data_IF_063959642005
#
_entry.id   IF_063959642005
#
_cell.length_a   1.000
_cell.length_b   1.000
_cell.length_c   1.000
_cell.angle_alpha   90.00
_cell.angle_beta   90.00
_cell.angle_gamma   90.00
#
_symmetry.space_group_name_H-M   'P 1'
#
loop_
_entity.id
_entity.type
_entity.pdbx_description
1 polymer ?
#
# COMPACT_ATOMS: atom_id res chain seq x y z
N UNK A 1 35.25 46.10 21.51
CA UNK A 1 34.91 45.12 22.09
C UNK A 1 35.63 43.97 20.96
N UNK A 2 36.44 42.90 21.46
CA UNK A 2 36.61 41.61 20.92
C UNK A 2 35.27 40.65 20.39
N UNK A 3 35.34 39.73 19.19
CA UNK A 3 34.47 38.96 19.06
C UNK A 3 34.33 37.44 20.18
N UNK A 4 33.41 36.95 20.44
CA UNK A 4 33.18 35.92 21.18
C UNK A 4 33.92 34.93 20.76
N UNK A 5 34.90 33.88 21.10
CA UNK A 5 35.96 33.07 21.04
C UNK A 5 35.33 32.24 21.77
N UNK A 6 35.50 30.04 21.30
CA UNK A 6 34.99 29.15 21.71
C UNK A 6 36.53 28.85 22.89
N UNK A 7 36.55 28.67 24.12
CA UNK A 7 37.62 28.10 24.55
C UNK A 7 37.59 26.69 24.69
N UNK A 8 38.42 26.68 23.73
CA UNK A 8 38.63 24.76 22.95
C UNK A 8 39.42 24.44 24.54
N UNK A 9 39.93 24.42 25.62
CA UNK A 9 40.91 23.61 26.49
C UNK A 9 39.65 23.56 27.34
N UNK A 10 39.10 24.28 28.30
CA UNK A 10 38.14 24.39 28.88
C UNK A 10 36.46 23.19 28.67
N UNK A 11 36.08 23.62 27.36
CA UNK A 11 34.82 22.82 26.60
C UNK A 11 34.95 21.40 26.45
N UNK A 12 34.07 20.55 26.87
CA UNK A 12 34.04 19.14 27.26
C UNK A 12 33.15 19.00 25.42
N UNK A 13 33.84 18.81 24.04
CA UNK A 13 33.49 18.63 22.98
C UNK A 13 33.86 17.51 22.70
N UNK A 14 32.81 16.41 21.57
CA UNK A 14 33.06 15.10 21.41
C UNK A 14 32.98 14.99 20.27
N UNK A 15 34.32 13.82 19.78
CA UNK A 15 35.37 13.79 18.54
C UNK A 15 34.72 14.01 17.38
N UNK A 16 33.46 14.40 17.62
CA UNK A 16 32.73 14.73 16.02
C UNK A 16 32.35 16.36 15.72
N UNK A 17 32.84 17.16 16.73
CA UNK A 17 32.34 17.94 16.26
C UNK A 17 33.04 19.21 16.44
N UNK A 18 33.04 20.22 15.06
CA UNK A 18 34.50 20.95 14.72
C UNK A 18 34.34 21.85 15.05
N UNK A 19 35.54 22.53 15.18
CA UNK A 19 35.64 24.54 15.79
C UNK A 19 36.31 24.89 14.42
N UNK A 20 35.91 26.08 13.71
CA UNK A 20 36.49 26.33 13.03
C UNK A 20 38.08 27.04 13.87
N UNK A 21 39.00 27.67 12.41
CA UNK A 21 40.43 28.23 12.93
C UNK A 21 40.24 29.80 13.70
N UNK A 22 39.18 30.44 13.62
CA UNK A 22 38.72 31.44 13.99
C UNK A 22 38.03 31.29 15.60
N UNK A 23 37.81 30.11 15.84
CA UNK A 23 37.24 29.86 17.22
C UNK A 23 35.90 30.68 17.56
N UNK A 24 35.10 30.97 16.01
CA UNK A 24 33.88 31.72 16.01
C UNK A 24 32.71 30.88 15.50
N UNK A 25 32.51 29.55 15.12
CA UNK A 25 32.16 28.56 14.73
C UNK A 25 31.81 27.33 14.98
N UNK A 26 31.09 26.71 15.61
CA UNK A 26 30.90 25.29 16.19
C UNK A 26 29.90 24.60 15.60
N UNK A 27 30.62 23.41 14.87
CA UNK A 27 30.09 22.13 13.98
C UNK A 27 29.33 21.45 14.51
N UNK A 28 28.25 20.89 14.75
CA UNK A 28 27.51 19.57 15.30
C UNK A 28 27.15 19.10 14.30
N UNK A 29 27.75 17.63 14.47
CA UNK A 29 27.31 16.25 13.35
C UNK A 29 25.54 15.87 13.68
N UNK A 30 25.08 15.37 12.65
CA UNK A 30 23.96 14.57 12.38
C UNK A 30 22.98 13.83 13.71
N UNK A 31 24.54 13.28 14.03
CA UNK A 31 24.33 12.04 15.26
C UNK A 31 23.37 13.30 16.58
N UNK A 32 23.38 12.29 17.70
CA UNK A 32 22.97 12.86 19.06
C UNK A 32 24.25 13.58 19.33
N UNK A 33 24.27 14.75 19.96
CA UNK A 33 25.57 15.47 21.18
C UNK A 33 25.00 15.94 21.84
N UNK A 34 25.57 15.80 22.94
CA UNK A 34 25.66 16.42 24.28
C UNK A 34 27.42 17.20 24.51
N UNK A 35 27.18 18.02 24.61
CA UNK A 35 29.01 18.75 25.29
C UNK A 35 28.70 20.17 26.11
N UNK A 36 29.55 20.72 26.52
CA UNK A 36 29.94 22.06 27.09
C UNK A 36 30.61 22.39 26.88
N UNK A 37 30.27 23.48 26.47
CA UNK A 37 30.55 24.96 25.32
C UNK A 37 31.43 25.94 26.39
N UNK A 38 32.39 25.91 26.57
CA UNK A 38 33.16 26.99 27.31
C UNK A 38 33.58 28.50 26.53
N UNK A 39 33.41 29.69 26.40
CA UNK A 39 33.40 30.71 25.83
C UNK A 39 34.68 31.78 26.46
N UNK A 40 35.85 32.10 25.93
CA UNK A 40 36.45 32.82 26.20
C UNK A 40 35.61 34.10 26.33
N UNK A 41 35.39 34.97 26.96
CA UNK A 41 35.15 36.27 27.50
C UNK A 41 35.07 37.01 28.92
N UNK A 42 35.64 38.07 29.29
CA UNK A 42 35.95 38.59 30.21
C UNK A 42 34.88 38.72 31.07
N UNK A 43 33.82 39.14 30.41
CA UNK A 43 32.28 39.33 30.58
C UNK A 43 31.71 37.86 30.94
N UNK A 44 30.61 38.11 32.42
CA UNK A 44 29.78 37.12 32.47
C UNK A 44 28.58 37.00 31.35
N UNK A 45 28.65 36.05 30.81
CA UNK A 45 27.52 35.91 29.54
C UNK A 45 26.08 35.10 29.39
N UNK A 46 24.95 36.35 29.45
CA UNK A 46 23.87 35.64 29.52
C UNK A 46 23.40 35.10 27.85
N UNK A 47 22.21 33.67 28.10
CA UNK A 47 21.86 33.51 26.55
C UNK A 47 21.01 34.37 26.00
N UNK A 48 20.89 34.76 25.15
CA UNK A 48 19.49 35.28 24.48
C UNK A 48 18.62 34.73 24.00
N UNK A 49 17.65 33.97 24.72
CA UNK A 49 16.50 32.96 23.83
C UNK A 49 15.96 33.27 22.57
N UNK A 50 16.28 32.04 21.95
CA UNK A 50 15.77 31.88 20.39
C UNK A 50 14.83 30.71 20.29
N UNK A 51 14.44 30.71 19.51
CA UNK A 51 13.84 29.35 18.72
C UNK A 51 14.63 28.47 18.22
N UNK A 52 15.34 27.86 18.90
CA UNK A 52 16.63 26.91 18.49
C UNK A 52 15.62 25.30 18.46
N UNK A 53 16.30 24.98 17.24
CA UNK A 53 15.99 23.47 17.25
C UNK A 53 17.38 22.62 18.34
N UNK A 54 17.62 23.02 19.27
CA UNK A 54 18.36 22.24 20.35
C UNK A 54 18.10 23.23 22.00
N UNK A 55 18.60 22.62 22.80
CA UNK A 55 18.31 22.65 24.36
C UNK A 55 19.60 23.28 24.50
N UNK A 56 19.85 24.57 25.19
CA UNK A 56 20.79 25.16 26.03
C UNK A 56 20.74 25.64 27.39
N UNK A 57 21.61 25.40 28.05
CA UNK A 57 21.51 25.12 29.40
C UNK A 57 22.40 26.36 29.86
N UNK A 58 22.54 27.42 30.45
CA UNK A 58 23.74 27.97 31.15
C UNK A 58 23.92 26.94 32.79
N UNK A 59 25.42 26.86 32.79
CA UNK A 59 25.93 26.15 33.87
C UNK A 59 27.45 27.31 34.89
N UNK A 60 27.05 28.24 34.49
CA UNK A 60 27.49 29.61 34.83
C UNK A 60 27.13 29.86 36.28
N UNK A 61 28.02 30.27 37.07
CA UNK A 61 27.67 30.62 38.30
C UNK A 61 26.53 29.84 39.29
N UNK A 62 26.27 28.52 38.82
CA UNK A 62 25.43 27.17 39.47
C UNK A 62 26.11 27.01 40.35
N UNK A 63 27.75 26.79 40.42
CA UNK A 63 28.15 25.82 41.21
C UNK A 63 29.80 26.90 41.74
N UNK A 64 29.88 27.07 42.99
CA UNK A 64 31.75 27.39 42.91
C UNK A 64 32.11 27.07 42.22
N UNK A 65 32.65 26.00 41.68
CA UNK A 65 33.55 25.53 40.11
C UNK A 65 33.18 26.00 38.86
N UNK A 66 32.00 26.76 38.81
CA UNK A 66 31.82 27.80 37.31
C UNK A 66 31.21 29.04 38.03
N UNK A 67 31.36 29.60 39.24
CA UNK A 67 31.50 31.01 39.05
C UNK A 67 32.35 31.58 38.49
N UNK A 68 32.05 32.54 37.63
CA UNK A 68 33.10 33.82 36.79
C UNK A 68 32.89 32.88 35.69
N UNK A 69 32.77 32.02 35.26
CA UNK A 69 33.01 30.53 34.05
C UNK A 69 31.63 30.99 32.82
N UNK A 70 31.81 31.39 31.51
CA UNK A 70 31.07 31.54 30.67
C UNK A 70 30.57 29.92 30.20
N UNK A 71 30.18 28.97 30.71
CA UNK A 71 29.80 27.53 30.15
C UNK A 71 28.49 27.30 30.24
N UNK A 72 27.82 26.94 28.89
CA UNK A 72 26.85 26.78 28.54
C UNK A 72 26.78 24.65 27.55
N UNK A 73 25.91 23.83 28.45
CA UNK A 73 25.33 22.70 28.38
C UNK A 73 24.62 22.97 26.46
N UNK A 74 25.04 21.99 26.18
CA UNK A 74 24.11 22.09 24.56
C UNK A 74 23.76 20.63 24.29
N UNK A 75 22.74 20.34 24.19
CA UNK A 75 21.88 19.04 23.65
C UNK A 75 21.00 19.13 22.34
N UNK A 76 21.07 18.32 21.36
CA UNK A 76 20.93 18.08 19.97
C UNK A 76 20.90 16.93 20.18
N UNK A 77 19.85 16.35 19.46
CA UNK A 77 18.99 15.32 19.50
C UNK A 77 19.50 14.43 17.68
N UNK A 78 19.54 13.61 17.70
CA UNK A 78 19.76 12.74 16.27
C UNK A 78 19.23 13.37 15.27
N UNK A 79 19.26 13.87 14.01
CA UNK A 79 18.87 14.25 12.89
C UNK A 79 19.23 13.01 11.52
N UNK A 80 17.41 13.43 11.54
CA UNK A 80 17.16 11.78 10.42
C UNK A 80 17.49 12.29 9.13
N UNK A 81 16.94 11.25 8.19
CA UNK A 81 17.57 11.25 6.83
C UNK A 81 15.93 12.21 6.15
N UNK A 82 16.71 13.23 5.62
CA UNK A 82 16.29 14.52 4.73
C UNK A 82 15.60 15.30 5.72
N UNK A 83 16.21 15.47 7.02
CA UNK A 83 15.84 16.64 7.92
C UNK A 83 16.98 17.74 7.48
N UNK A 84 17.07 18.83 6.98
CA UNK A 84 18.30 19.98 5.92
C UNK A 84 18.86 20.11 7.03
N UNK A 85 20.65 21.00 6.68
CA UNK A 85 21.53 21.66 7.10
C UNK A 85 20.40 23.04 7.57
N UNK A 86 21.18 23.22 8.84
CA UNK A 86 20.79 24.61 9.48
C UNK A 86 22.18 25.30 10.05
N UNK A 87 22.31 27.14 9.90
CA UNK A 87 23.24 27.42 10.18
C UNK A 87 22.16 28.46 11.55
N UNK A 88 23.11 28.46 12.87
CA UNK A 88 22.23 29.63 13.62
C UNK A 88 23.24 30.43 14.25
N UNK A 89 22.72 31.23 15.07
CA UNK A 89 23.57 32.53 15.66
C UNK A 89 23.17 32.11 17.24
N UNK A 90 24.13 31.53 17.92
CA UNK A 90 23.79 31.54 19.58
C UNK A 90 24.40 32.66 19.97
N UNK A 91 23.29 33.92 20.19
CA UNK A 91 23.45 35.22 20.83
C UNK A 91 23.59 35.14 22.25
N UNK A 92 24.29 36.28 23.02
CA UNK A 92 24.71 36.51 24.38
C UNK A 92 24.74 38.13 24.50
N UNK A 93 24.13 37.86 25.84
CA UNK A 93 24.38 39.23 26.52
C UNK A 93 25.11 39.53 27.44
N UNK A 94 26.43 40.51 27.47
CA UNK A 94 27.06 40.88 28.59
C UNK A 94 26.40 41.45 29.76
N UNK A 95 26.65 40.23 30.96
CA UNK A 95 25.99 41.37 31.96
C UNK A 95 26.16 42.40 32.41
N UNK A 96 25.71 43.65 32.67
CA UNK A 96 26.37 44.74 33.38
C UNK A 96 25.96 46.21 32.21
N UNK A 97 26.40 45.53 30.20
CA UNK A 97 25.87 46.34 29.36
C UNK A 97 24.38 46.54 29.57
N UNK A 98 24.28 47.46 28.69
CA UNK A 98 22.90 48.16 28.56
C UNK A 98 22.49 47.75 27.06
N UNK A 99 23.03 47.41 26.07
CA UNK A 99 22.57 47.05 24.94
C UNK A 99 23.18 45.58 24.61
N UNK A 100 22.26 44.70 23.55
CA UNK A 100 22.63 43.69 22.84
C UNK A 100 23.72 44.23 21.83
N UNK A 101 24.77 43.34 21.34
CA UNK A 101 25.45 44.05 20.45
C UNK A 101 25.53 42.51 19.42
N UNK A 102 25.36 43.08 17.92
CA UNK A 102 25.14 41.79 16.96
C UNK A 102 26.48 40.70 17.04
N UNK A 103 27.64 41.43 17.01
CA UNK A 103 28.90 40.46 17.27
C UNK A 103 28.76 39.81 18.51
N UNK A 104 28.02 39.89 19.89
CA UNK A 104 28.20 39.26 20.65
C UNK A 104 27.35 37.68 20.15
N UNK A 105 27.64 36.94 19.56
CA UNK A 105 27.44 35.65 18.91
C UNK A 105 28.37 34.47 18.27
N UNK A 106 28.25 33.37 18.64
CA UNK A 106 28.92 32.48 17.99
C UNK A 106 28.15 31.87 16.76
N UNK A 107 28.78 31.38 15.38
CA UNK A 107 27.43 30.60 14.81
C UNK A 107 27.64 28.96 14.92
N UNK A 108 26.50 28.02 15.03
CA UNK A 108 26.38 26.87 15.31
C UNK A 108 25.56 26.29 14.07
N UNK A 109 26.54 25.33 13.37
CA UNK A 109 25.96 24.72 11.98
C UNK A 109 26.08 23.33 12.18
N UNK A 110 24.39 23.35 12.04
CA UNK A 110 24.32 21.89 12.40
C UNK A 110 23.90 20.94 11.28
N UNK A 111 25.00 19.92 11.17
CA UNK A 111 24.93 19.13 9.79
C UNK A 111 24.12 18.49 9.55
N UNK A 112 23.44 18.15 8.34
CA UNK A 112 22.39 17.23 8.02
C UNK A 112 22.93 15.84 7.94
N UNK A 113 21.90 14.80 7.95
CA UNK A 113 22.35 13.27 8.15
C UNK A 113 22.95 13.35 6.29
N UNK A 114 24.00 12.70 6.30
CA UNK A 114 24.19 12.51 4.67
C UNK A 114 23.68 11.14 4.28
N UNK A 115 22.55 10.43 4.39
CA UNK A 115 21.75 9.23 4.13
C UNK A 115 20.47 9.66 3.21
N UNK A 116 20.74 9.77 1.86
CA UNK A 116 19.95 10.51 1.23
C UNK A 116 18.83 9.34 1.26
N UNK A 117 17.29 10.15 1.41
CA UNK A 117 16.15 8.82 0.94
C UNK A 117 14.93 9.90 0.18
N UNK A 118 14.62 9.35 -1.08
CA UNK A 118 13.43 9.46 -1.42
C UNK A 118 12.48 8.74 -2.05
N UNK A 119 11.69 8.75 -2.50
CA UNK A 119 10.33 8.37 -2.72
C UNK A 119 8.90 8.57 -2.17
N UNK A 120 8.30 7.36 -1.75
CA UNK A 120 7.14 7.28 -0.79
C UNK A 120 7.33 7.60 1.04
N UNK A 121 8.47 7.22 1.56
CA UNK A 121 8.58 6.76 2.62
C UNK A 121 9.83 8.43 3.02
N UNK A 122 9.20 8.93 3.92
CA UNK A 122 10.31 9.81 4.78
C UNK A 122 10.56 9.55 6.27
N UNK A 123 11.38 10.14 7.01
CA UNK A 123 11.28 10.32 8.19
C UNK A 123 11.89 11.86 8.87
N UNK A 124 11.16 13.23 8.09
CA UNK A 124 11.21 14.07 8.67
C UNK A 124 10.64 14.48 10.40
N UNK A 125 9.88 13.93 10.72
CA UNK A 125 8.74 14.34 11.48
C UNK A 125 8.78 13.01 12.73
N UNK A 126 9.66 12.26 12.59
CA UNK A 126 9.98 11.00 13.18
C UNK A 126 10.61 9.79 13.15
N UNK A 127 11.00 8.42 13.69
CA UNK A 127 11.27 7.18 12.92
C UNK A 127 10.51 6.25 13.05
N UNK A 128 8.89 6.86 12.56
CA UNK A 128 8.13 5.80 12.00
C UNK A 128 6.99 6.25 11.04
N UNK A 129 7.47 5.74 9.72
CA UNK A 129 6.21 5.97 8.50
C UNK A 129 5.22 5.20 8.46
N UNK A 130 3.71 5.62 9.04
CA UNK A 130 3.19 4.92 8.36
C UNK A 130 2.02 5.46 7.48
N UNK A 131 2.06 4.45 6.51
CA UNK A 131 0.97 4.47 5.17
C UNK A 131 -0.05 4.81 5.55
N UNK A 132 -1.19 4.35 6.34
CA UNK A 132 -2.25 4.11 6.74
C UNK A 132 -3.13 3.36 5.93
N UNK A 133 -2.33 2.80 5.01
CA UNK A 133 -3.09 2.21 3.91
C UNK A 133 -2.09 0.84 3.14
N UNK A 134 -2.83 0.02 2.66
CA UNK A 134 -2.08 -0.91 2.04
C UNK A 134 -0.89 -0.21 0.85
N UNK A 135 -0.02 -1.20 0.58
CA UNK A 135 1.03 -0.75 -0.10
C UNK A 135 2.37 -1.26 -0.84
N UNK A 136 2.37 -2.06 -2.35
CA UNK A 136 3.19 -2.50 -2.45
C UNK A 136 4.41 -2.04 -3.32
N UNK A 137 5.36 -2.82 -3.98
CA UNK A 137 6.22 -2.28 -5.26
C UNK A 137 7.27 -1.39 -4.35
N UNK A 138 7.80 -0.16 -5.40
CA UNK A 138 8.88 0.53 -4.81
C UNK A 138 8.39 1.59 -3.81
N UNK A 139 8.67 1.34 -1.96
CA UNK A 139 8.66 2.29 -1.80
C UNK A 139 9.59 3.37 -1.76
N UNK A 140 10.86 3.08 -1.63
CA UNK A 140 11.40 4.37 -1.69
C UNK A 140 12.97 4.08 -2.48
N UNK A 141 13.91 5.24 -2.37
CA UNK A 141 15.60 5.19 -3.26
C UNK A 141 16.18 5.55 -1.43
N UNK A 142 17.05 4.64 -1.34
CA UNK A 142 17.86 5.46 -0.34
C UNK A 142 19.62 5.28 -0.33
N UNK A 143 20.40 5.92 -0.22
CA UNK A 143 21.67 6.04 -0.94
C UNK A 143 22.51 6.62 0.87
N UNK A 144 23.64 5.50 1.02
CA UNK A 144 24.32 5.53 1.97
C UNK A 144 25.60 5.89 1.92
N UNK A 145 26.64 6.36 2.57
CA UNK A 145 27.77 6.82 2.72
C UNK A 145 28.51 5.35 2.85
N UNK A 146 29.65 5.12 2.14
CA UNK A 146 30.30 4.04 2.24
C UNK A 146 30.90 3.21 3.36
N UNK A 147 30.90 4.30 4.44
CA UNK A 147 31.22 3.85 5.72
C UNK A 147 29.70 3.07 6.71
N UNK A 148 28.45 3.29 6.13
CA UNK A 148 27.17 2.24 6.61
C UNK A 148 26.80 1.10 5.96
N UNK A 149 25.90 0.64 6.54
CA UNK A 149 25.19 -0.82 5.81
C UNK A 149 23.69 -0.26 6.33
N UNK A 150 23.15 -1.37 5.55
CA UNK A 150 21.32 -0.96 6.08
C UNK A 150 20.90 -2.81 5.90
N UNK A 151 20.24 -2.55 6.87
CA UNK A 151 19.35 -4.14 7.48
C UNK A 151 18.28 -3.81 7.04
N UNK A 152 16.98 -5.12 7.49
CA UNK A 152 15.20 -5.15 7.42
C UNK A 152 15.43 -5.99 8.83
N UNK A 153 15.24 -5.32 9.85
CA UNK A 153 14.29 -6.49 10.93
C UNK A 153 13.03 -6.20 11.21
N UNK A 154 12.67 -7.12 11.67
CA UNK A 154 11.53 -7.64 11.60
C UNK A 154 11.05 -8.27 13.47
N UNK A 155 10.17 -7.72 14.03
CA UNK A 155 9.26 -8.73 14.92
C UNK A 155 9.13 -9.57 14.87
N UNK A 156 9.18 -10.74 16.30
CA UNK A 156 8.93 -12.48 15.84
C UNK A 156 7.67 -12.38 15.52
N UNK A 157 7.41 -13.13 14.59
CA UNK A 157 6.70 -13.86 13.58
C UNK A 157 5.76 -12.85 12.65
N UNK A 158 6.70 -11.58 12.06
CA UNK A 158 6.21 -10.53 11.64
C UNK A 158 6.61 -11.26 10.28
N UNK A 159 5.87 -11.09 9.05
CA UNK A 159 6.49 -11.15 7.70
C UNK A 159 8.02 -10.39 7.10
N UNK A 160 8.35 -10.86 6.24
CA UNK A 160 9.33 -10.35 6.07
C UNK A 160 8.99 -9.73 4.49
N UNK A 161 8.01 -8.87 4.58
CA UNK A 161 7.85 -7.85 3.65
C UNK A 161 8.18 -7.07 2.79
N UNK A 162 9.50 -6.48 3.28
CA UNK A 162 10.07 -5.65 2.58
C UNK A 162 11.44 -6.32 2.12
N UNK A 163 11.95 -6.19 1.01
CA UNK A 163 13.58 -6.37 0.13
C UNK A 163 14.07 -5.43 0.18
N UNK A 164 15.33 -5.40 0.11
CA UNK A 164 16.33 -4.60 -0.03
C UNK A 164 16.94 -5.06 -1.50
N UNK A 165 16.71 -4.44 -2.31
CA UNK A 165 17.64 -4.69 -3.55
C UNK A 165 18.50 -3.57 -4.31
N UNK A 166 19.99 -3.59 -4.18
CA UNK A 166 21.05 -2.76 -4.73
C UNK A 166 20.87 -2.52 -6.10
N UNK A 167 21.14 -1.33 -6.11
CA UNK A 167 21.60 -0.29 -7.60
C UNK A 167 22.96 -0.81 -7.83
N UNK A 168 22.59 -0.97 -9.46
CA UNK A 168 23.96 -1.41 -10.31
C UNK A 168 24.57 0.02 -10.40
N UNK A 169 24.08 0.67 -10.30
CA UNK A 169 24.43 2.28 -11.18
C UNK A 169 25.03 3.00 -10.36
N UNK A 170 24.47 3.23 -8.35
CA UNK A 170 24.69 3.87 -7.83
C UNK A 170 25.64 2.94 -6.69
N UNK A 171 26.87 2.97 -6.12
CA UNK A 171 27.35 2.57 -5.00
C UNK A 171 26.52 2.91 -3.58
N UNK A 172 26.59 1.71 -2.76
CA UNK A 172 25.87 1.57 -1.37
C UNK A 172 24.51 2.32 -1.74
N UNK A 173 24.07 2.25 -2.69
CA UNK A 173 22.17 2.54 -3.13
C UNK A 173 21.37 1.29 -3.43
N UNK A 174 20.28 1.95 -2.40
CA UNK A 174 18.98 0.35 -2.46
C UNK A 174 17.67 0.73 -2.75
N UNK A 175 17.00 0.19 -3.60
CA UNK A 175 15.20 0.13 -3.12
C UNK A 175 14.87 -0.40 -2.60
N UNK A 176 14.04 -0.11 -1.92
CA UNK A 176 13.21 -0.44 -0.55
C UNK A 176 12.06 -0.91 -1.31
N UNK A 177 11.92 -1.93 -1.46
CA UNK A 177 10.67 -2.99 -1.99
C UNK A 177 9.55 -3.60 -1.40
N UNK A 178 8.43 -3.15 -1.34
CA UNK A 178 7.13 -3.65 -0.48
C UNK A 178 6.21 -4.80 -1.09
N UNK A 179 6.11 -6.04 -0.65
CA UNK A 179 6.26 -7.16 -0.89
C UNK A 179 4.71 -7.49 -0.70
N UNK A 180 4.06 -8.89 -1.60
CA UNK A 180 2.39 -9.10 -1.41
C UNK A 180 2.71 -10.65 -1.15
N UNK A 181 2.16 -11.00 -0.54
CA UNK A 181 1.60 -12.75 -0.06
C UNK A 181 0.39 -13.11 -0.68
N UNK A 182 0.66 -14.16 -1.67
CA UNK A 182 -0.89 -14.21 -1.77
C UNK A 182 -1.46 -15.31 -0.65
N UNK A 183 -2.51 -14.76 -0.56
CA UNK A 183 -4.06 -15.67 -0.03
C UNK A 183 -3.11 -15.56 1.72
N UNK A 184 -2.67 -14.94 1.95
CA UNK A 184 -1.79 -14.47 3.36
C UNK A 184 -3.14 -14.70 4.91
N UNK A 185 -2.96 -15.62 5.20
CA UNK A 185 -4.02 -15.54 6.20
C UNK A 185 -4.38 -14.50 7.91
N UNK A 186 -3.05 -14.00 7.78
CA UNK A 186 -2.97 -12.85 9.00
C UNK A 186 -3.28 -11.41 8.22
N UNK A 187 -3.72 -11.43 6.45
CA UNK A 187 -3.92 -10.31 5.96
C UNK A 187 -5.20 -9.68 6.02
N UNK A 188 -5.37 -8.90 7.21
CA UNK A 188 -6.65 -8.54 7.87
C UNK A 188 -6.97 -6.83 8.06
N UNK A 189 -6.18 -6.70 7.52
CA UNK A 189 -5.89 -4.72 7.79
C UNK A 189 -4.71 -4.20 8.86
N UNK A 190 -4.34 -5.10 9.70
CA UNK A 190 -3.38 -5.03 10.86
C UNK A 190 -2.36 -4.06 10.34
N UNK A 191 -1.84 -3.47 11.47
CA UNK A 191 -0.41 -2.92 11.40
C UNK A 191 0.74 -3.79 10.87
N UNK A 192 1.40 -3.57 9.98
CA UNK A 192 2.72 -4.56 9.31
C UNK A 192 3.81 -3.64 9.10
N UNK A 193 4.87 -3.88 9.85
CA UNK A 193 6.07 -3.17 10.30
C UNK A 193 7.53 -3.94 10.21
N UNK A 194 8.14 -3.17 9.50
CA UNK A 194 9.76 -3.48 9.60
C UNK A 194 10.72 -2.27 9.85
N UNK A 195 11.76 -2.43 10.27
CA UNK A 195 12.30 -1.80 10.98
C UNK A 195 13.65 -1.85 9.91
N UNK A 196 14.08 -0.42 9.07
CA UNK A 196 15.03 0.02 8.27
C UNK A 196 16.27 -0.23 9.33
N UNK A 197 17.60 -0.45 9.20
CA UNK A 197 18.49 -0.79 10.47
C UNK A 197 19.76 -0.02 9.71
N UNK A 198 19.58 0.91 10.02
CA UNK A 198 21.11 1.75 9.43
C UNK A 198 22.52 1.88 10.63
N UNK A 199 23.81 1.46 10.25
CA UNK A 199 24.68 1.18 11.23
C UNK A 199 25.97 1.54 10.70
N UNK A 200 27.26 1.96 11.53
CA UNK A 200 28.27 1.83 10.46
C UNK A 200 28.43 0.26 10.22
N UNK A 201 29.57 -0.06 9.44
CA UNK A 201 30.15 -1.38 8.92
C UNK A 201 30.64 -2.36 10.13
N UNK A 202 30.98 -2.17 10.99
CA UNK A 202 31.42 -2.39 11.87
C UNK A 202 30.41 -2.76 13.41
N UNK A 203 29.28 -1.93 13.25
CA UNK A 203 27.98 -2.26 13.86
C UNK A 203 27.79 -1.35 14.50
N UNK A 204 28.38 -0.31 14.80
CA UNK A 204 28.37 1.03 15.81
C UNK A 204 27.50 1.90 14.97
N UNK A 205 27.16 2.99 15.85
CA UNK A 205 25.59 3.95 15.72
C UNK A 205 24.32 3.37 14.92
N UNK A 206 23.99 2.74 15.45
CA UNK A 206 23.11 1.93 14.83
C UNK A 206 21.73 3.10 15.09
N UNK A 207 20.94 3.28 14.07
CA UNK A 207 19.71 4.06 14.10
C UNK A 207 18.66 3.20 13.01
N UNK A 208 17.51 3.55 13.68
CA UNK A 208 16.07 2.64 13.20
C UNK A 208 15.09 3.68 12.80
N UNK A 209 14.43 2.84 11.62
CA UNK A 209 13.68 3.81 10.69
C UNK A 209 12.61 2.94 10.38
N UNK A 210 11.38 2.89 11.20
CA UNK A 210 10.04 2.13 11.23
C UNK A 210 9.40 2.26 9.98
N UNK A 211 8.71 1.25 9.27
CA UNK A 211 8.17 1.57 7.83
C UNK A 211 7.08 0.72 8.70
N UNK A 212 5.34 1.07 8.03
CA UNK A 212 4.45 0.89 8.55
C UNK A 212 3.28 0.85 7.26
N UNK A 213 2.67 -0.60 6.86
CA UNK A 213 1.65 -0.66 6.18
C UNK A 213 0.54 -1.12 6.84
N UNK A 214 -0.66 -0.98 6.48
CA UNK A 214 -1.80 -1.89 6.77
C UNK A 214 -1.99 -3.51 5.93
N UNK A 215 -1.75 -4.59 6.26
CA UNK A 215 -1.70 -5.71 5.96
C UNK A 215 -3.30 -6.08 5.42
N UNK A 216 -3.54 -5.42 4.47
CA UNK A 216 -4.73 -6.14 3.23
C UNK A 216 -4.45 -6.82 2.39
N UNK A 217 -5.58 -7.99 2.09
CA UNK A 217 -5.45 -8.92 0.92
C UNK A 217 -6.69 -9.68 0.97
N UNK A 218 -7.24 -9.38 -0.48
CA UNK A 218 -7.93 -10.53 -1.24
C UNK A 218 -7.84 -11.67 -1.61
N UNK A 219 -8.46 -12.77 -0.94
CA UNK A 219 -8.11 -14.18 -1.60
C UNK A 219 -8.40 -14.53 -3.04
N UNK A 220 -7.19 -15.03 -3.69
CA UNK A 220 -6.81 -14.98 -4.80
C UNK A 220 -6.44 -15.64 -5.59
N UNK A 221 -6.84 -16.20 -7.00
CA UNK A 221 -6.14 -17.68 -7.43
C UNK A 221 -5.43 -17.27 -8.50
N UNK A 222 -4.53 -18.26 -9.11
CA UNK A 222 -3.86 -18.27 -10.42
C UNK A 222 -4.11 -18.59 -11.36
N UNK A 223 -4.36 -18.14 -12.44
CA UNK A 223 -4.67 -18.83 -14.17
C UNK A 223 -4.13 -17.84 -14.98
N UNK A 224 -3.00 -18.38 -16.14
CA UNK A 224 -2.85 -18.55 -16.81
C UNK A 224 -2.31 -16.92 -17.35
N UNK A 225 -1.22 -16.64 -16.41
CA UNK A 225 -0.37 -15.28 -15.66
C UNK A 225 -0.84 -14.63 -15.11
N UNK A 226 -2.15 -14.66 -14.21
CA UNK A 226 -3.12 -13.50 -13.77
C UNK A 226 -3.35 -14.11 -12.13
N UNK A 227 -3.26 -13.54 -11.22
CA UNK A 227 -3.52 -13.39 -9.90
C UNK A 227 -5.36 -12.45 -9.63
N UNK A 228 -6.36 -13.22 -10.09
CA UNK A 228 -7.58 -13.09 -9.75
C UNK A 228 -8.61 -13.42 -8.30
N UNK A 229 -8.97 -12.43 -8.32
CA UNK A 229 -9.70 -12.11 -7.06
C UNK A 229 -10.92 -13.49 -7.00
N UNK A 230 -10.95 -14.26 -6.12
CA UNK A 230 -11.62 -15.24 -5.70
C UNK A 230 -13.20 -15.34 -5.89
N UNK A 231 -13.47 -13.75 -4.73
CA UNK A 231 -14.69 -13.27 -5.16
C UNK A 231 -14.73 -12.42 -5.99
N UNK A 232 -16.11 -11.78 -6.23
CA UNK A 232 -16.85 -10.41 -6.66
C UNK A 232 -16.93 -9.71 -5.48
N UNK A 233 -16.71 -8.69 -5.76
CA UNK A 233 -16.53 -7.37 -5.13
C UNK A 233 -17.95 -7.20 -4.61
N UNK A 234 -18.01 -6.54 -2.86
CA UNK A 234 -19.21 -6.48 -2.55
C UNK A 234 -19.02 -4.94 -1.61
N UNK A 235 -20.40 -4.48 -1.17
CA UNK A 235 -20.53 -3.07 -0.49
C UNK A 235 -20.09 -2.25 -1.48
N UNK A 236 -18.68 -0.86 -0.66
CA UNK A 236 -18.17 -0.24 -1.28
C UNK A 236 -16.82 -1.16 -1.54
N UNK A 237 -16.45 -1.13 -3.61
CA UNK A 237 -16.13 -1.71 -3.69
C UNK A 237 -14.34 -1.37 -3.43
N UNK A 238 -13.83 0.26 -3.02
CA UNK A 238 -12.93 0.11 -2.65
C UNK A 238 -12.43 -0.28 -1.08
N UNK A 239 -13.19 -0.14 -0.33
CA UNK A 239 -13.41 -0.19 0.82
C UNK A 239 -12.77 -1.93 1.60
N UNK A 240 -11.61 -2.65 1.73
CA UNK A 240 -11.13 -3.76 2.26
C UNK A 240 -12.12 -4.24 3.25
N UNK A 241 -12.91 -3.59 4.54
CA UNK A 241 -14.33 -4.24 5.43
C UNK A 241 -15.39 -4.80 4.88
N UNK A 242 -15.83 -4.49 3.83
CA UNK A 242 -16.90 -4.43 2.84
C UNK A 242 -16.44 -6.22 2.03
N UNK A 243 -15.27 -6.21 2.01
CA UNK A 243 -14.49 -7.20 0.83
C UNK A 243 -14.36 -8.61 1.81
N UNK A 244 -14.42 -9.98 1.00
CA UNK A 244 -13.76 -11.24 1.68
C UNK A 244 -12.06 -11.23 1.37
N UNK A 245 -11.64 -11.12 2.85
CA UNK A 245 -10.18 -11.08 3.50
C UNK A 245 -9.59 -12.68 2.80
N UNK A 246 -8.08 -12.55 2.61
CA UNK A 246 -7.91 -13.94 2.27
C UNK A 246 -7.77 -14.20 4.17
N UNK A 247 -7.49 -13.75 5.09
CA UNK A 247 -8.05 -13.81 6.53
C UNK A 247 -9.23 -14.73 6.73
N UNK A 248 -9.67 -14.47 5.97
CA UNK A 248 -11.89 -14.70 6.47
C UNK A 248 -12.46 -15.26 5.51
N UNK A 249 -11.33 -15.61 4.56
CA UNK A 249 -12.14 -16.40 2.69
C UNK A 249 -12.74 -17.59 3.35
N UNK A 250 -13.95 -17.43 3.36
CA UNK A 250 -15.53 -19.06 4.10
C UNK A 250 -14.77 -20.24 3.05
N UNK A 251 -14.47 -20.08 2.01
CA UNK A 251 -14.20 -21.20 1.13
C UNK A 251 -12.90 -22.02 1.79
N UNK A 252 -12.15 -21.26 1.91
CA UNK A 252 -10.52 -21.74 2.26
C UNK A 252 -11.36 -22.47 4.30
N UNK A 253 -11.75 -21.86 4.69
CA UNK A 253 -12.07 -22.03 6.34
C UNK A 253 -12.98 -23.16 6.09
N UNK A 254 -13.81 -23.55 5.54
CA UNK A 254 -14.51 -24.78 4.90
C UNK A 254 -13.72 -25.83 4.09
N UNK A 255 -12.21 -25.93 4.37
CA UNK A 255 -11.52 -26.55 3.61
C UNK A 255 -11.98 -27.01 1.85
N UNK A 256 -12.22 -25.73 1.45
CA UNK A 256 -13.51 -26.41 -0.05
C UNK A 256 -12.67 -24.98 -0.79
N UNK A 257 -12.59 -25.69 -2.33
CA UNK A 257 -12.11 -24.25 -3.29
C UNK A 257 -13.99 -23.75 -3.13
N UNK A 258 -13.82 -22.33 -4.07
CA UNK A 258 -14.93 -21.86 -4.22
C UNK A 258 -15.87 -22.37 -5.16
N UNK A 259 -15.92 -23.36 -5.81
CA UNK A 259 -16.52 -23.99 -6.75
C UNK A 259 -17.54 -25.22 -5.79
N UNK A 260 -16.82 -26.31 -4.85
CA UNK A 260 -17.63 -26.66 -4.36
C UNK A 260 -18.21 -26.00 -2.80
N UNK A 261 -17.60 -24.77 -2.77
CA UNK A 261 -18.33 -24.12 -1.39
C UNK A 261 -19.33 -23.57 -1.72
N UNK A 262 -19.74 -22.91 -3.09
CA UNK A 262 -20.78 -22.65 -3.71
C UNK A 262 -21.89 -23.40 -3.45
N UNK A 263 -21.08 -24.95 -4.01
CA UNK A 263 -22.38 -26.00 -4.11
C UNK A 263 -22.87 -26.45 -2.63
N UNK A 264 -22.33 -26.13 -1.41
CA UNK A 264 -22.65 -26.41 -0.52
C UNK A 264 -22.95 -25.89 1.15
N UNK A 265 -22.49 -24.40 0.68
CA UNK A 265 -23.35 -23.61 1.34
C UNK A 265 -24.60 -23.38 1.42
N UNK A 266 -25.54 -22.73 2.48
CA UNK A 266 -26.55 -22.52 2.62
C UNK A 266 -26.92 -21.31 1.59
N UNK A 267 -28.11 -21.32 1.12
CA UNK A 267 -28.81 -20.46 0.29
C UNK A 267 -28.51 -19.02 0.41
N UNK A 268 -28.31 -18.77 1.91
CA UNK A 268 -28.16 -17.00 2.58
C UNK A 268 -26.81 -16.72 2.31
N UNK A 269 -25.90 -18.49 2.48
CA UNK A 269 -24.42 -17.78 2.12
C UNK A 269 -24.34 -17.83 0.78
N UNK A 270 -24.73 -18.58 -0.27
CA UNK A 270 -24.66 -18.39 -1.86
C UNK A 270 -25.40 -16.52 -2.26
N UNK A 271 -26.56 -16.90 -1.87
CA UNK A 271 -26.77 -15.20 -2.00
C UNK A 271 -25.84 -13.72 -1.57
N UNK A 272 -25.51 -14.23 -0.51
CA UNK A 272 -24.87 -13.09 0.46
C UNK A 272 -23.45 -12.56 -0.98
N UNK A 273 -22.90 -13.75 -1.66
CA UNK A 273 -21.60 -13.68 -2.35
C UNK A 273 -22.07 -13.40 -3.69
N UNK A 274 -23.35 -13.52 -4.28
CA UNK A 274 -23.82 -13.68 -5.49
C UNK A 274 -24.59 -12.36 -5.48
N UNK A 275 -25.21 -11.80 -4.45
CA UNK A 275 -26.14 -10.55 -5.02
C UNK A 275 -25.53 -9.02 -5.81
N UNK A 276 -24.41 -9.14 -5.71
CA UNK A 276 -23.61 -7.66 -6.11
C UNK A 276 -23.32 -7.44 -7.41
N UNK A 277 -23.71 -5.99 -8.00
CA UNK A 277 -22.94 -5.37 -8.98
C UNK A 277 -23.23 -3.74 -9.22
N UNK A 278 -22.27 -3.30 -9.72
CA UNK A 278 -22.04 -2.10 -10.18
C UNK A 278 -22.60 -1.58 -11.13
N UNK A 279 -22.32 0.12 -11.23
CA UNK A 279 -22.44 0.96 -12.54
C UNK A 279 -22.31 1.67 -12.19
N UNK A 280 -21.50 2.48 -13.55
CA UNK A 280 -20.70 3.64 -13.92
C UNK A 280 -19.90 4.21 -12.87
N UNK A 281 -19.32 5.02 -12.25
CA UNK A 281 -18.25 5.54 -11.39
C UNK A 281 -18.60 5.10 -9.97
N UNK A 282 -19.52 4.66 -9.58
CA UNK A 282 -20.20 4.34 -8.03
C UNK A 282 -19.19 3.07 -7.93
N UNK A 283 -18.32 3.39 -6.35
CA UNK A 283 -18.02 1.87 -5.83
C UNK A 283 -18.89 1.39 -4.77
N UNK A 284 -20.45 1.89 -4.65
CA UNK A 284 -20.67 1.11 -3.94
C UNK A 284 -22.14 0.19 -4.57
N UNK A 285 -21.85 -1.12 -4.11
CA UNK A 285 -22.34 -2.14 -4.65
C UNK A 285 -24.06 -1.90 -4.65
N UNK A 286 -24.45 -2.53 -5.58
CA UNK A 286 -26.38 -1.96 -5.79
C UNK A 286 -26.53 -3.62 -5.90
N UNK A 287 -27.24 -4.20 -4.21
CA UNK A 287 -27.63 -5.11 -3.86
C UNK A 287 -28.94 -5.83 -4.79
N UNK A 288 -29.03 -7.18 -5.00
CA UNK A 288 -30.21 -8.04 -5.95
C UNK A 288 -31.27 -7.56 -4.82
N UNK A 289 -32.70 -7.25 -4.73
CA UNK A 289 -33.75 -6.97 -4.60
C UNK A 289 -34.99 -7.59 -4.84
N UNK A 290 -36.28 -7.98 -4.07
CA UNK A 290 -37.72 -8.48 -4.57
C UNK A 290 -38.16 -7.01 -4.95
N UNK A 291 -38.45 -6.75 -5.94
CA UNK A 291 -39.26 -4.81 -6.14
C UNK A 291 -40.34 -5.34 -7.10
N UNK A 292 -41.85 -5.65 -6.47
CA UNK A 292 -42.82 -6.18 -6.71
C UNK A 292 -43.34 -7.21 -7.68
N UNK A 293 -42.47 -8.37 -7.10
CA UNK A 293 -42.53 -9.74 -7.67
C UNK A 293 -41.36 -9.64 -8.89
N UNK A 294 -40.32 -9.11 -8.89
CA UNK A 294 -39.18 -8.78 -10.10
C UNK A 294 -37.71 -8.28 -9.54
N UNK A 295 -36.70 -9.30 -9.73
CA UNK A 295 -35.32 -9.11 -8.74
C UNK A 295 -35.03 -8.04 -10.14
N UNK A 296 -34.26 -6.91 -8.97
CA UNK A 296 -33.86 -5.89 -9.55
C UNK A 296 -32.80 -5.40 -8.15
N UNK A 297 -32.41 -4.90 -9.15
CA UNK A 297 -30.85 -4.07 -8.85
C UNK A 297 -31.54 -2.94 -7.86
N UNK A 298 -31.16 -2.88 -5.84
CA UNK A 298 -31.45 -1.63 -5.29
C UNK A 298 -30.48 -0.24 -5.91
N UNK A 299 -31.33 0.55 -6.14
CA UNK A 299 -30.79 1.88 -6.25
C UNK A 299 -30.44 2.03 -8.14
N UNK A 300 -30.61 0.84 -8.60
CA UNK A 300 -30.53 0.92 -10.04
C UNK A 300 -31.04 2.47 -11.14
N UNK A 301 -30.13 3.00 -11.85
CA UNK A 301 -30.71 4.77 -12.26
C UNK A 301 -30.17 4.81 -13.82
N UNK A 302 -29.69 6.22 -13.90
CA UNK A 302 -29.35 6.26 -15.14
C UNK A 302 -27.88 6.64 -14.38
N UNK A 303 -26.94 6.41 -15.76
CA UNK A 303 -25.50 6.50 -15.55
C UNK A 303 -24.77 7.58 -16.46
N UNK A 304 -23.87 8.92 -16.48
CA UNK A 304 -23.22 8.93 -17.66
C UNK A 304 -21.89 8.33 -17.96
N UNK A 305 -21.24 7.84 -17.29
CA UNK A 305 -19.78 7.46 -16.63
C UNK A 305 -20.23 6.05 -17.02
N UNK A 306 -19.04 4.95 -18.17
CA UNK A 306 -18.67 4.07 -18.40
C UNK A 306 -17.71 3.02 -17.47
N UNK A 307 -18.03 2.19 -16.59
CA UNK A 307 -17.22 1.93 -15.58
C UNK A 307 -15.83 0.91 -16.49
N UNK A 308 -16.05 0.30 -17.20
CA UNK A 308 -14.68 0.00 -18.35
C UNK A 308 -14.03 1.02 -19.27
N UNK A 309 -14.01 2.14 -18.95
CA UNK A 309 -13.81 3.40 -19.54
C UNK A 309 -12.59 4.18 -18.59
N UNK A 310 -13.44 3.90 -17.12
CA UNK A 310 -12.39 4.34 -15.83
C UNK A 310 -11.02 4.08 -16.34
N UNK A 311 -10.06 4.82 -15.26
CA UNK A 311 -8.90 3.89 -14.73
C UNK A 311 -8.97 2.19 -14.07
N UNK A 312 -7.91 1.52 -14.28
CA UNK A 312 -7.94 -0.20 -14.11
C UNK A 312 -8.02 0.03 -12.10
N UNK A 313 -7.46 1.00 -11.67
CA UNK A 313 -7.82 1.13 -10.14
C UNK A 313 -9.01 2.19 -9.27
N UNK A 314 -9.68 3.02 -10.53
CA UNK A 314 -10.76 3.66 -10.02
C UNK A 314 -11.50 2.69 -9.34
N UNK A 315 -12.05 1.31 -9.26
CA UNK A 315 -13.41 0.65 -8.74
C UNK A 315 -12.86 -0.29 -7.70
N UNK A 316 -11.01 -0.42 -7.61
CA UNK A 316 -10.05 -1.11 -6.79
C UNK A 316 -10.15 -0.73 -5.47
N UNK A 317 -10.27 -2.07 -4.64
CA UNK A 317 -9.12 -1.22 -3.10
C UNK A 317 -7.40 -1.52 -3.64
N UNK A 318 -6.73 -0.96 -2.43
CA UNK A 318 -4.97 -0.50 -3.11
C UNK A 318 -4.39 -1.71 -3.30
N UNK A 319 -3.72 -2.00 -4.01
CA UNK A 319 -2.84 -2.59 -4.66
C UNK A 319 -3.45 -3.96 -6.24
N UNK A 320 -4.94 -3.38 -6.00
CA UNK A 320 -5.83 -4.62 -6.84
C UNK A 320 -6.16 -3.44 -7.85
N UNK A 321 -6.46 -4.59 -9.29
CA UNK A 321 -7.36 -3.59 -9.95
C UNK A 321 -8.28 -4.16 -11.22
N UNK A 322 -8.80 -3.50 -11.99
CA UNK A 322 -9.93 -3.97 -13.09
C UNK A 322 -8.84 -5.34 -13.80
N UNK A 323 -9.13 -6.24 -14.42
CA UNK A 323 -8.57 -7.29 -15.24
C UNK A 323 -9.18 -6.49 -16.46
N UNK A 324 -7.89 -6.90 -17.50
CA UNK A 324 -7.99 -5.54 -18.58
C UNK A 324 -8.19 -6.46 -20.12
N UNK A 325 -9.26 -6.05 -21.17
CA UNK A 325 -9.79 -7.21 -22.16
C UNK A 325 -8.64 -8.51 -22.38
N UNK A 326 -7.65 -7.80 -22.51
CA UNK A 326 -6.09 -9.13 -22.67
C UNK A 326 -6.29 -10.19 -21.79
N UNK A 327 -6.60 -9.64 -20.39
CA UNK A 327 -6.45 -10.54 -19.25
C UNK A 327 -7.56 -11.78 -19.63
N UNK A 328 -8.76 -10.99 -19.70
CA UNK A 328 -10.11 -12.19 -20.22
C UNK A 328 -9.61 -13.32 -21.51
N UNK A 329 -9.12 -12.11 -22.26
CA UNK A 329 -9.12 -13.48 -23.89
C UNK A 329 -7.62 -14.05 -23.48
N UNK A 330 -6.84 -14.38 -22.15
CA UNK A 330 -5.82 -15.24 -21.43
C UNK A 330 -6.97 -16.55 -21.62
N UNK A 331 -8.39 -16.22 -21.27
CA UNK A 331 -9.08 -17.33 -20.96
C UNK A 331 -10.48 -17.34 -21.19
N UNK A 332 -10.96 -16.77 -22.05
CA UNK A 332 -12.16 -16.62 -22.84
C UNK A 332 -12.31 -16.31 -24.46
N UNK A 333 -10.79 -15.95 -24.88
CA UNK A 333 -10.61 -16.38 -26.43
C UNK A 333 -10.54 -17.26 -27.17
N UNK A 334 -11.07 -18.54 -27.11
CA UNK A 334 -10.96 -19.38 -28.06
C UNK A 334 -10.00 -19.47 -29.16
N UNK A 335 -8.56 -20.46 -29.21
CA UNK A 335 -8.19 -20.84 -30.82
C UNK A 335 -9.36 -21.86 -31.11
N UNK A 336 -10.27 -22.91 -30.25
CA UNK A 336 -10.47 -24.23 -30.91
C UNK A 336 -11.60 -24.27 -30.84
N UNK A 337 -12.58 -23.05 -31.02
CA UNK A 337 -14.03 -22.89 -31.85
C UNK A 337 -15.08 -22.27 -30.36
N UNK A 338 -16.29 -22.34 -30.46
CA UNK A 338 -17.21 -21.60 -29.36
C UNK A 338 -16.76 -21.97 -27.97
N UNK A 339 -16.37 -21.65 -27.24
CA UNK A 339 -16.98 -21.70 -26.04
C UNK A 339 -18.03 -21.96 -25.31
N UNK A 340 -18.67 -22.86 -24.70
CA UNK A 340 -19.79 -23.93 -24.21
C UNK A 340 -19.63 -23.18 -22.62
N UNK A 341 -20.64 -22.46 -22.18
CA UNK A 341 -20.79 -22.26 -20.66
C UNK A 341 -21.28 -23.49 -19.95
N UNK A 342 -22.44 -23.28 -20.49
CA UNK A 342 -23.74 -24.64 -19.77
C UNK A 342 -23.42 -25.63 -19.84
N UNK A 343 -21.88 -26.19 -20.40
CA UNK A 343 -21.82 -27.52 -20.46
C UNK A 343 -20.62 -27.15 -20.06
N UNK A 344 -19.82 -28.99 -19.29
CA UNK A 344 -18.15 -29.24 -18.85
C UNK A 344 -17.63 -29.21 -19.94
N UNK A 345 -16.43 -28.95 -20.30
CA UNK A 345 -15.66 -29.38 -21.26
C UNK A 345 -14.37 -28.49 -21.49
N UNK A 346 -13.63 -28.24 -22.56
CA UNK A 346 -12.38 -27.92 -22.27
C UNK A 346 -12.10 -26.82 -23.72
N UNK A 347 -11.72 -25.68 -24.00
CA UNK A 347 -10.83 -25.16 -25.19
C UNK A 347 -9.42 -24.31 -24.89
N UNK A 348 -8.58 -24.21 -25.80
CA UNK A 348 -7.52 -23.97 -25.78
C UNK A 348 -7.92 -22.22 -26.43
N UNK A 349 -6.77 -21.84 -25.92
CA UNK A 349 -6.43 -20.00 -26.26
C UNK A 349 -5.04 -20.01 -26.23
N UNK A 350 -4.81 -18.62 -27.00
CA UNK A 350 -3.56 -17.80 -27.83
C UNK A 350 -2.18 -17.88 -26.69
N UNK A 351 -3.18 -17.93 -25.51
CA UNK A 351 -1.77 -17.66 -23.98
C UNK A 351 -1.12 -18.92 -23.94
N UNK A 352 0.37 -18.48 -24.47
CA UNK A 352 1.65 -19.47 -24.03
C UNK A 352 1.85 -20.25 -24.90
N UNK A 353 1.26 -19.70 -26.45
CA UNK A 353 1.35 -20.71 -27.64
C UNK A 353 0.11 -22.08 -27.47
N UNK A 354 -0.65 -21.48 -26.86
CA UNK A 354 -1.73 -22.65 -26.73
C UNK A 354 -1.65 -23.39 -25.15
N UNK A 355 -2.69 -22.69 -24.37
CA UNK A 355 -3.26 -23.04 -23.10
C UNK A 355 -4.09 -24.08 -23.26
N UNK A 356 -4.46 -24.93 -22.59
CA UNK A 356 -5.97 -25.48 -22.60
C UNK A 356 -6.30 -24.97 -21.29
N UNK A 357 -7.73 -24.36 -21.15
CA UNK A 357 -8.30 -24.66 -20.20
C UNK A 357 -9.80 -25.60 -19.95
N UNK A 358 -9.77 -26.27 -18.97
CA UNK A 358 -10.54 -27.01 -18.45
C UNK A 358 -11.82 -26.03 -17.61
N UNK A 359 -13.08 -26.49 -18.08
CA UNK A 359 -14.21 -26.23 -16.94
C UNK A 359 -15.52 -27.11 -17.16
N UNK A 360 -15.83 -26.59 -15.67
CA UNK A 360 -17.20 -27.30 -14.74
C UNK A 360 -18.08 -26.36 -14.93
N UNK A 361 -19.38 -26.76 -14.96
CA UNK A 361 -20.46 -25.68 -14.32
C UNK A 361 -21.35 -26.63 -13.45
N UNK A 362 -21.94 -25.98 -12.61
CA UNK A 362 -23.16 -26.21 -11.68
C UNK A 362 -24.29 -24.85 -11.50
N UNK A 363 -25.65 -25.60 -10.53
CA UNK A 363 -26.27 -24.64 -10.72
C UNK A 363 -26.78 -24.53 -9.27
N UNK A 364 -27.62 -23.65 -9.35
CA UNK A 364 -28.50 -23.62 -7.71
C UNK A 364 -30.16 -22.98 -8.25
N UNK A 365 -31.04 -23.50 -7.26
CA UNK A 365 -32.45 -23.56 -7.27
C UNK A 365 -32.85 -23.30 -6.29
N UNK A 366 -32.59 -23.38 -5.45
CA UNK A 366 -32.36 -23.05 -3.66
C UNK A 366 -32.45 -21.68 -3.48
N UNK A 367 -32.53 -20.94 -4.22
CA UNK A 367 -32.17 -19.47 -3.35
C UNK A 367 -33.52 -18.40 -4.03
N UNK A 368 -33.96 -17.47 -3.18
CA UNK A 368 -35.61 -16.86 -3.16
C UNK A 368 -34.87 -15.28 -2.69
N UNK A 369 -35.33 -14.62 -3.46
CA UNK A 369 -35.04 -13.34 -2.73
C UNK A 369 -36.98 -12.90 -2.63
N UNK A 370 -37.05 -12.08 -1.36
CA UNK A 370 -38.63 -11.93 -1.19
C UNK A 370 -39.35 -12.71 -1.77
N UNK A 371 -40.32 -12.68 -2.62
CA UNK A 371 -41.19 -13.62 -3.78
C UNK A 371 -40.63 -14.27 -4.36
N UNK A 372 -39.56 -14.05 -5.05
CA UNK A 372 -38.84 -14.30 -6.53
C UNK A 372 -38.18 -15.48 -6.22
N UNK A 373 -38.25 -16.73 -6.89
CA UNK A 373 -37.71 -17.70 -6.83
C UNK A 373 -36.70 -17.53 -7.85
N UNK A 374 -35.20 -17.99 -7.58
CA UNK A 374 -34.21 -17.68 -9.04
C UNK A 374 -34.23 -19.61 -9.12
N UNK A 375 -34.21 -19.55 -9.76
CA UNK A 375 -33.85 -20.99 -10.88
C UNK A 375 -32.67 -21.02 -11.71
N UNK A 376 -32.12 -21.70 -11.64
CA UNK A 376 -30.87 -22.03 -12.47
C UNK A 376 -29.57 -21.12 -12.46
N UNK A 377 -29.02 -20.77 -11.14
CA UNK A 377 -28.46 -20.02 -10.98
C UNK A 377 -27.00 -20.56 -11.51
N UNK A 378 -26.43 -20.27 -12.82
CA UNK A 378 -25.40 -21.22 -13.10
C UNK A 378 -23.93 -20.43 -12.33
N UNK A 379 -23.12 -21.38 -11.93
CA UNK A 379 -21.47 -20.55 -12.05
C UNK A 379 -20.72 -21.44 -12.47
N UNK A 380 -19.17 -21.55 -12.84
CA UNK A 380 -18.49 -22.15 -14.25
C UNK A 380 -17.13 -21.89 -13.23
N UNK A 381 -16.63 -23.01 -13.07
CA UNK A 381 -14.73 -22.71 -12.98
C UNK A 381 -14.77 -23.12 -13.92
N UNK A 382 -13.23 -22.58 -14.11
CA UNK A 382 -12.31 -22.72 -15.59
C UNK A 382 -10.93 -23.01 -14.48
N UNK A 383 -9.82 -23.83 -14.85
CA UNK A 383 -8.14 -24.07 -14.48
C UNK A 383 -7.89 -24.46 -15.75
N UNK A 384 -6.44 -24.74 -15.50
CA UNK A 384 -5.23 -25.41 -16.64
C UNK A 384 -4.62 -26.60 -15.41
N UNK A 385 -4.78 -27.87 -16.40
CA UNK A 385 -4.11 -28.69 -15.39
C UNK A 385 -2.68 -28.55 -15.29
N UNK A 386 -1.68 -27.50 -16.01
CA UNK A 386 -0.69 -27.28 -15.52
C UNK A 386 -0.59 -26.20 -14.21
N UNK A 387 -1.58 -25.79 -13.49
CA UNK A 387 -1.42 -24.77 -13.06
C UNK A 387 -2.58 -25.25 -11.79
N UNK A 388 -2.42 -26.92 -11.32
CA UNK A 388 -2.92 -28.09 -10.72
C UNK A 388 -2.86 -27.27 -8.89
N UNK A 389 -1.94 -26.67 -8.84
CA UNK A 389 -1.33 -26.30 -7.35
C UNK A 389 -2.22 -24.93 -7.11
N UNK A 390 -3.13 -24.51 -7.88
CA UNK A 390 -4.21 -23.27 -7.79
C UNK A 390 -5.72 -23.43 -7.78
N UNK A 391 -6.21 -23.22 -6.55
CA UNK A 391 -7.70 -23.38 -7.11
C UNK A 391 -8.45 -22.84 -8.42
N UNK A 392 -9.29 -23.45 -8.78
CA UNK A 392 -10.30 -22.55 -10.52
C UNK A 392 -10.53 -21.74 -10.27
N UNK A 393 -11.01 -20.41 -10.86
CA UNK A 393 -11.07 -19.50 -11.36
C UNK A 393 -12.64 -19.66 -11.14
N UNK A 394 -13.63 -19.35 -10.90
CA UNK A 394 -15.48 -18.90 -10.33
C UNK A 394 -16.22 -18.49 -10.99
N UNK A 395 -16.52 -18.10 -11.68
CA UNK A 395 -17.46 -16.78 -12.51
C UNK A 395 -18.74 -17.12 -11.90
N UNK A 396 -19.84 -16.19 -11.43
CA UNK A 396 -20.43 -16.26 -10.91
C UNK A 396 -21.07 -14.51 -10.28
N UNK A 397 -22.37 -14.50 -10.51
CA UNK A 397 -23.54 -13.53 -10.16
C UNK A 397 -24.41 -13.53 -10.85
N UNK A 398 -25.36 -12.00 -10.59
CA UNK A 398 -26.30 -12.08 -10.86
C UNK A 398 -26.60 -11.60 -12.49
N UNK A 399 -27.74 -11.73 -13.01
CA UNK A 399 -27.78 -11.18 -14.49
C UNK A 399 -27.21 -9.67 -14.52
N UNK A 400 -26.67 -9.11 -15.72
CA UNK A 400 -27.19 -7.68 -15.82
C UNK A 400 -28.26 -6.57 -15.89
N UNK A 401 -28.28 -5.47 -15.53
CA UNK A 401 -29.64 -4.66 -15.38
C UNK A 401 -29.51 -3.52 -16.51
N UNK A 402 -29.99 -3.51 -17.48
CA UNK A 402 -29.85 -2.52 -19.00
C UNK A 402 -30.96 -1.33 -18.50
N UNK A 403 -32.15 -1.87 -18.06
CA UNK A 403 -33.44 -1.30 -17.81
C UNK A 403 -34.42 -1.39 -16.61
N UNK A 404 -35.87 -1.01 -15.97
CA UNK A 404 -36.21 -1.34 -15.27
C UNK A 404 -36.94 -2.59 -15.13
N UNK A 405 -37.08 -3.59 -16.04
CA UNK A 405 -37.78 -4.93 -16.07
C UNK A 405 -36.81 -5.67 -15.19
N UNK A 406 -35.89 -5.31 -14.32
CA UNK A 406 -35.24 -6.01 -13.63
C UNK A 406 -33.64 -6.92 -14.12
N UNK A 407 -32.75 -7.85 -13.23
CA UNK A 407 -31.93 -8.31 -13.58
C UNK A 407 -32.22 -9.42 -14.89
N UNK A 408 -31.30 -9.18 -16.01
CA UNK A 408 -31.45 -10.12 -17.23
C UNK A 408 -31.39 -11.62 -16.27
N UNK A 409 -32.53 -12.25 -16.35
CA UNK A 409 -32.23 -13.63 -16.30
C UNK A 409 -33.03 -14.71 -17.18
N UNK A 410 -32.29 -15.41 -18.49
CA UNK A 410 -33.05 -16.07 -19.55
C UNK A 410 -33.38 -17.59 -18.80
N UNK A 411 -32.34 -18.19 -19.42
CA UNK A 411 -32.19 -19.59 -18.70
C UNK A 411 -31.17 -19.65 -18.03
N UNK A 412 -29.90 -18.70 -17.84
CA UNK A 412 -29.70 -18.80 -16.30
C UNK A 412 -29.49 -17.05 -16.52
N UNK A 413 -28.58 -16.94 -15.56
CA UNK A 413 -27.90 -15.80 -15.14
C UNK A 413 -27.16 -14.77 -16.37
N UNK A 414 -27.62 -13.79 -16.88
CA UNK A 414 -26.97 -12.73 -17.95
C UNK A 414 -25.59 -12.34 -17.02
N UNK A 415 -24.58 -12.89 -17.24
CA UNK A 415 -23.33 -11.95 -16.58
C UNK A 415 -22.59 -11.24 -17.74
N UNK A 416 -22.67 -9.89 -16.96
CA UNK A 416 -21.95 -8.88 -17.45
C UNK A 416 -20.65 -8.67 -16.95
N UNK A 417 -19.24 -8.91 -17.24
CA UNK A 417 -18.36 -8.67 -16.36
C UNK A 417 -17.54 -7.24 -17.02
N UNK A 418 -17.35 -6.23 -15.73
CA UNK A 418 -16.97 -4.92 -15.70
C UNK A 418 -15.15 -5.44 -16.27
N UNK A 419 -14.34 -4.40 -17.52
CA UNK A 419 -13.18 -5.11 -17.67
C UNK A 419 -12.73 -3.69 -17.87
N UNK A 420 -11.42 -3.52 -17.95
CA UNK A 420 -10.84 -2.27 -18.44
C UNK A 420 -10.37 -2.25 -19.56
N UNK A 421 -10.95 -1.56 -20.27
CA UNK A 421 -10.96 -0.95 -21.55
C UNK A 421 -11.10 0.03 -21.86
N UNK A 422 -10.41 1.65 -21.99
CA UNK A 422 -10.35 2.25 -21.61
C UNK A 422 -10.88 2.99 -23.46
N UNK A 423 -10.31 2.81 -24.18
CA UNK A 423 -10.25 2.74 -25.79
C UNK A 423 -11.75 3.23 -26.09
N UNK A 424 -12.48 1.93 -25.86
CA UNK A 424 -13.80 1.64 -26.50
C UNK A 424 -14.55 1.26 -25.96
N UNK A 425 -14.26 0.84 -24.67
CA UNK A 425 -15.71 0.78 -23.57
C UNK A 425 -16.30 -1.09 -23.34
N UNK A 426 -14.86 -1.91 -24.24
CA UNK A 426 -15.40 -3.65 -24.95
C UNK A 426 -15.36 -3.88 -23.28
N UNK A 427 -16.09 -4.92 -23.49
CA UNK A 427 -16.37 -6.14 -22.07
C UNK A 427 -16.49 -7.20 -22.20
N UNK A 428 -16.80 -8.59 -21.51
CA UNK A 428 -17.03 -10.05 -21.68
C UNK A 428 -18.58 -10.14 -21.14
N UNK A 429 -19.80 -10.51 -22.11
CA UNK A 429 -20.85 -11.04 -21.74
C UNK A 429 -21.00 -12.48 -22.16
N UNK A 430 -21.52 -13.26 -20.84
CA UNK A 430 -22.28 -14.51 -20.99
C UNK A 430 -23.55 -13.79 -21.05
N UNK A 431 -24.69 -14.23 -22.45
CA UNK A 431 -25.79 -14.23 -22.27
C UNK A 431 -26.80 -15.13 -21.85
N UNK A 432 -26.92 -16.03 -21.17
CA UNK A 432 -27.57 -17.13 -20.26
C UNK A 432 -28.40 -17.29 -20.90
N UNK A 433 -29.02 -17.59 -22.41
CA UNK A 433 -30.18 -18.04 -23.08
C UNK A 433 -29.69 -19.44 -23.20
N UNK A 434 -30.41 -20.22 -23.97
CA UNK A 434 -30.40 -21.15 -24.79
C UNK A 434 -29.43 -21.29 -26.08
N UNK A 435 -30.51 -19.77 -26.73
CA UNK A 435 -30.02 -18.94 -27.80
C UNK A 435 -28.13 -18.55 -28.21
N UNK A 436 -27.74 -18.49 -26.71
CA UNK A 436 -26.53 -17.82 -26.39
C UNK A 436 -25.59 -18.23 -25.26
N UNK A 437 -24.98 -19.00 -25.53
CA UNK A 437 -24.51 -20.47 -24.92
C UNK A 437 -23.23 -20.06 -24.82
N UNK A 438 -22.60 -18.87 -24.90
CA UNK A 438 -21.37 -18.72 -25.12
C UNK A 438 -20.73 -17.44 -24.62
N UNK A 439 -19.51 -16.84 -24.29
CA UNK A 439 -19.31 -15.41 -23.82
C UNK A 439 -19.11 -14.84 -25.20
N UNK A 440 -19.62 -13.57 -24.86
CA UNK A 440 -18.73 -12.43 -26.20
C UNK A 440 -18.58 -11.34 -25.76
N UNK A 441 -17.76 -11.31 -26.68
CA UNK A 441 -17.37 -9.06 -26.07
C UNK A 441 -18.37 -8.91 -26.73
N UNK A 442 -18.62 -7.72 -25.15
CA UNK A 442 -19.86 -6.52 -25.20
C UNK A 442 -19.96 -5.91 -23.91
N UNK A 443 -19.25 -4.52 -24.82
CA UNK A 443 -18.82 -3.30 -23.69
C UNK A 443 -20.35 -2.90 -23.26
N UNK A 444 -21.68 -3.43 -23.85
CA UNK A 444 -22.96 -2.05 -23.22
C UNK A 444 -22.67 -1.16 -23.11
N UNK A 445 -23.86 -0.68 -22.87
CA UNK A 445 -23.47 0.89 -21.96
C UNK A 445 -23.63 1.69 -20.76
N UNK A 446 -23.43 2.59 -20.95
CA UNK A 446 -22.84 3.29 -19.35
C UNK A 446 -24.37 2.98 -18.29
N UNK A 447 -25.39 2.40 -17.94
CA UNK A 447 -26.60 2.62 -17.36
C UNK A 447 -26.61 1.13 -17.33
N UNK A 448 -25.64 0.31 -17.78
CA UNK A 448 -25.79 -1.00 -17.93
C UNK A 448 -24.76 -1.54 -16.40
N UNK A 449 -25.32 -2.27 -15.73
CA UNK A 449 -24.53 -2.67 -14.28
C UNK A 449 -23.85 -3.80 -14.53
N UNK A 450 -22.76 -4.13 -13.64
CA UNK A 450 -21.91 -5.30 -14.17
C UNK A 450 -21.02 -5.84 -13.10
N UNK A 451 -20.76 -7.47 -13.19
CA UNK A 451 -19.53 -7.92 -12.23
C UNK A 451 -18.84 -7.05 -11.88
N UNK A 452 -18.14 -6.67 -10.71
CA UNK A 452 -16.86 -6.49 -10.63
C UNK A 452 -16.42 -7.26 -10.14
N UNK A 453 -14.81 -7.67 -10.64
CA UNK A 453 -13.96 -8.59 -9.97
C UNK A 453 -12.52 -8.02 -10.68
N UNK A 454 -12.01 -8.32 -9.65
CA UNK A 454 -10.62 -7.69 -9.89
C UNK A 454 -9.33 -8.59 -9.91
N UNK A 455 -7.94 -8.44 -10.53
CA UNK A 455 -7.02 -9.07 -10.54
C UNK A 455 -6.01 -7.95 -9.21
N UNK A 456 -5.00 -8.77 -8.97
CA UNK A 456 -3.36 -8.41 -8.24
C UNK A 456 -3.15 -7.56 -9.12
N UNK A 457 -2.76 -6.37 -8.67
CA UNK A 457 -2.21 -5.12 -9.68
C UNK A 457 -0.22 -6.11 -9.55
N UNK A 458 0.36 -5.50 -10.84
CA UNK A 458 1.45 -6.32 -10.70
C UNK A 458 2.24 -6.35 -9.55
N UNK A 459 3.35 -6.89 -9.20
CA UNK A 459 4.19 -7.39 -8.20
C UNK A 459 5.39 -7.20 -8.26
N UNK A 460 6.44 -6.88 -8.06
CA UNK A 460 7.67 -6.96 -7.83
C UNK A 460 8.47 -8.05 -6.95
N UNK A 461 7.68 -8.01 -5.91
CA UNK A 461 8.33 -8.87 -4.93
C UNK A 461 7.44 -9.93 -4.58
N UNK A 462 6.75 -11.09 -4.92
CA UNK A 462 6.33 -12.01 -3.89
C UNK A 462 6.84 -12.34 -2.85
N UNK A 463 6.35 -12.22 -1.83
CA UNK A 463 6.63 -13.34 -0.36
C UNK A 463 6.56 -14.79 -0.08
N UNK A 464 7.37 -15.81 -0.18
CA UNK A 464 7.25 -17.09 -0.24
C UNK A 464 7.91 -17.26 1.09
N UNK A 465 7.13 -18.41 2.12
CA UNK A 465 7.50 -18.81 3.18
C UNK A 465 7.78 -20.59 2.99
#
# INVERSE_FOLDING_TARGET
MGNLKVDTQTSILPENVVINEEKTQVTLPHTATEMTLAIDCDDELELIPGNMPIKIESLGGTRPETIGKNLFRIQKEQWRPGVAGQELKLRFHRKGLLHNYEEDALTLVLSENPIKLEGLIHFHDGYEFDFGRYIDNELGLITLPESKKLTVEYESGEGHWIKLEEQDETPNSFRIIGGWKPNDPTANGRKQKATLVICNTDGTDREEYTVVRRNWGLPVTYLNGVWWCKYNAMGDSKNFSDQILSSNDPAAKAGKTLFDYLRDCTPEEFFKLWKWQYQGKTTQGMEVIDDGGVAKLKGYGPSSAHINRLDATAMAPDGYELPSMENFERVLNSTSGTIWLMWDGSHTTAWNGGSNIQRRQRRRNDVTVGSVALSDLIYIQMYNNAEQQYEPLVWYGPGAQWDDSGIKHGHYNAMLWATHSPSNGQGWFYNGTMAGLYPNKNGAGSNDTRLLRFKKSDVEYIVVY
#
